data_IF_733735892104
#
_entry.id   IF_733735892104
#
_cell.length_a   1.000
_cell.length_b   1.000
_cell.length_c   1.000
_cell.angle_alpha   90.00
_cell.angle_beta   90.00
_cell.angle_gamma   90.00
#
_symmetry.space_group_name_H-M   'P 1'
#
loop_
_entity.id
_entity.type
_entity.pdbx_description
1 polymer ?
#
# COMPACT_ATOMS: atom_id res chain seq x y z
N UNK A 1 -4.49 2.62 9.61
CA UNK A 1 -3.96 1.23 10.70
C UNK A 1 -3.78 -0.07 10.10
N UNK A 2 -2.63 -0.39 9.78
CA UNK A 2 -2.36 -1.92 8.82
C UNK A 2 -3.08 -2.85 10.05
N UNK A 3 -4.37 -3.64 9.60
CA UNK A 3 -4.63 -4.92 10.48
C UNK A 3 -3.81 -6.14 10.49
N UNK A 4 -3.34 -6.38 11.73
CA UNK A 4 -2.70 -7.54 11.92
C UNK A 4 -0.78 -7.00 12.14
N UNK A 5 -0.59 -5.89 11.96
CA UNK A 5 0.76 -5.31 12.11
C UNK A 5 0.59 -4.38 13.98
N UNK A 6 1.20 -4.80 15.02
CA UNK A 6 1.31 -3.59 16.02
C UNK A 6 1.83 -2.61 15.80
N UNK A 7 1.42 -1.19 16.05
CA UNK A 7 2.51 0.20 15.88
C UNK A 7 2.07 0.36 14.35
N UNK A 8 1.60 -0.14 13.52
CA UNK A 8 1.31 0.30 12.43
C UNK A 8 -0.32 1.34 12.21
N UNK A 9 -0.38 2.32 12.90
CA UNK A 9 -1.28 3.17 13.37
C UNK A 9 -1.29 4.16 11.83
N UNK A 10 -1.40 3.87 11.08
CA UNK A 10 -1.80 5.13 10.48
C UNK A 10 -3.30 5.82 10.40
N UNK A 11 -3.22 6.92 10.84
CA UNK A 11 -4.78 7.35 11.01
C UNK A 11 -4.85 8.30 9.56
N UNK A 12 -3.89 8.59 8.63
CA UNK A 12 -4.11 9.22 7.71
C UNK A 12 -3.96 8.70 6.35
N UNK A 13 -4.82 8.24 5.81
CA UNK A 13 -4.62 7.46 4.77
C UNK A 13 -5.94 6.40 4.06
N UNK A 14 -5.81 5.67 2.86
CA UNK A 14 -6.95 4.60 2.40
C UNK A 14 -6.97 3.67 3.35
N UNK A 15 -7.99 2.92 3.46
CA UNK A 15 -7.68 1.21 4.05
C UNK A 15 -6.88 0.46 2.91
N UNK A 16 -5.97 -0.08 3.74
CA UNK A 16 -4.77 -0.76 3.24
C UNK A 16 -5.21 -2.32 2.96
N UNK A 17 -6.49 -2.44 2.18
CA UNK A 17 -6.92 -3.62 1.79
C UNK A 17 -6.33 -3.94 0.04
N UNK A 18 -5.27 -3.97 -0.23
CA UNK A 18 -4.81 -3.53 -1.24
C UNK A 18 -4.69 -5.38 -2.12
N UNK A 19 -5.25 -6.17 -1.89
CA UNK A 19 -5.69 -7.16 -2.39
C UNK A 19 -6.79 -7.65 -3.29
N UNK A 20 -7.80 -6.85 -2.35
CA UNK A 20 -8.96 -6.09 -3.44
C UNK A 20 -9.30 -4.67 -4.35
N UNK A 21 -8.49 -3.90 -3.04
CA UNK A 21 -8.78 -1.96 -3.40
C UNK A 21 -7.50 -2.14 -4.91
N UNK A 22 -6.03 -2.34 -4.54
CA UNK A 22 -5.24 -1.98 -5.85
C UNK A 22 -5.52 -2.20 -7.10
N UNK A 23 -6.23 -3.64 -7.16
CA UNK A 23 -6.52 -4.09 -8.50
C UNK A 23 -7.81 -3.10 -8.71
N UNK A 24 -8.92 -2.29 -8.29
CA UNK A 24 -9.68 -1.39 -8.88
C UNK A 24 -9.19 0.14 -9.05
N UNK A 25 -7.49 0.45 -8.04
CA UNK A 25 -7.02 1.95 -8.19
C UNK A 25 -5.99 1.80 -9.33
N UNK A 26 -5.25 0.44 -9.79
CA UNK A 26 -5.00 0.37 -10.97
C UNK A 26 -5.54 0.63 -12.03
N UNK A 27 -7.00 0.40 -12.28
CA UNK A 27 -7.92 0.27 -13.00
C UNK A 27 -8.72 2.22 -13.22
N UNK A 28 -8.29 3.09 -12.20
CA UNK A 28 -8.73 4.15 -12.17
C UNK A 28 -8.00 5.20 -13.32
N UNK A 29 -8.40 5.88 -13.72
CA UNK A 29 -7.97 6.76 -14.76
C UNK A 29 -7.01 8.00 -14.28
N UNK A 30 -7.06 7.94 -12.87
CA UNK A 30 -6.18 8.85 -12.00
C UNK A 30 -4.93 8.27 -11.80
N UNK A 31 -4.85 7.16 -11.56
CA UNK A 31 -4.05 6.10 -11.57
C UNK A 31 -2.99 6.36 -12.62
N UNK A 32 -1.72 7.34 -12.06
CA UNK A 32 -0.39 7.64 -12.85
C UNK A 32 0.88 6.86 -12.83
N UNK A 33 0.38 5.63 -12.17
CA UNK A 33 1.94 4.25 -12.28
C UNK A 33 1.62 3.28 -12.93
N UNK A 34 2.57 2.37 -13.18
CA UNK A 34 2.73 1.38 -13.89
C UNK A 34 2.12 0.16 -13.47
N UNK A 35 2.06 0.05 -12.00
CA UNK A 35 1.99 -1.27 -12.09
C UNK A 35 0.74 -2.04 -12.31
N UNK A 36 0.57 -3.88 -12.53
CA UNK A 36 0.00 -4.26 -12.69
C UNK A 36 -0.57 -5.60 -12.34
N UNK A 37 -0.40 -5.75 -10.61
CA UNK A 37 -0.86 -6.52 -9.75
C UNK A 37 -0.82 -5.98 -8.30
N UNK A 38 -1.62 -6.03 -7.51
CA UNK A 38 -1.78 -5.87 -6.53
C UNK A 38 -0.07 -5.23 -5.55
N UNK A 39 0.71 -6.52 -5.82
CA UNK A 39 2.35 -6.09 -5.35
C UNK A 39 2.38 -5.13 -6.04
N UNK A 40 2.70 -4.75 -7.00
CA UNK A 40 4.00 -3.88 -7.91
C UNK A 40 3.10 -2.60 -7.31
N UNK A 41 1.86 -2.61 -7.19
CA UNK A 41 0.74 -1.13 -6.92
C UNK A 41 1.55 -0.75 -5.19
N UNK A 42 1.75 -2.37 -4.27
CA UNK A 42 2.01 -1.36 -3.17
C UNK A 42 3.60 -0.62 -3.18
N UNK A 43 4.27 -1.66 -4.08
CA UNK A 43 6.08 -1.47 -3.93
C UNK A 43 6.20 0.03 -4.66
N UNK A 44 5.31 0.08 -5.59
CA UNK A 44 5.15 1.69 -6.39
C UNK A 44 4.81 2.68 -5.08
N UNK A 45 3.59 2.26 -4.51
CA UNK A 45 2.95 3.56 -3.52
C UNK A 45 4.21 3.53 -2.64
N UNK A 46 5.27 2.49 -2.12
CA UNK A 46 6.00 3.29 -1.30
C UNK A 46 6.95 3.36 -1.61
N UNK A 47 7.82 3.43 -2.86
CA UNK A 47 8.91 4.08 -3.78
C UNK A 47 8.29 5.44 -4.05
N UNK A 48 7.52 5.56 -4.59
CA UNK A 48 6.80 6.80 -5.43
C UNK A 48 5.48 6.79 -4.87
N UNK A 49 5.23 7.34 -3.99
CA UNK A 49 3.99 7.61 -2.89
C UNK A 49 2.95 8.91 -3.71
N UNK A 50 3.40 9.80 -4.90
CA UNK A 50 3.37 10.47 -5.53
C UNK A 50 2.56 10.11 -6.86
N UNK A 51 2.62 8.95 -7.76
CA UNK A 51 2.45 7.96 -8.66
C UNK A 51 0.72 7.75 -8.26
N UNK A 52 0.43 7.70 -7.22
CA UNK A 52 -1.09 7.62 -6.80
C UNK A 52 -1.83 8.45 -5.42
N UNK A 53 -2.22 9.35 -5.57
CA UNK A 53 -2.84 9.71 -3.89
C UNK A 53 -4.30 9.39 -4.19
N UNK A 54 -4.97 8.44 -3.02
CA UNK A 54 -6.17 8.57 -3.36
C UNK A 54 -6.88 9.22 -2.50
N UNK A 55 -8.06 9.84 -3.76
CA UNK A 55 -9.16 10.99 -3.17
C UNK A 55 -9.57 10.96 -2.09
N UNK A 56 -10.38 11.17 -0.83
CA UNK A 56 -9.72 12.71 -0.83
C UNK A 56 -8.66 12.83 0.36
N UNK A 57 -7.54 11.93 0.08
CA UNK A 57 -6.22 12.15 0.44
C UNK A 57 -5.01 13.26 0.49
N UNK A 58 -4.68 14.29 0.60
CA UNK A 58 -3.38 14.85 0.23
C UNK A 58 -2.48 14.36 -0.38
N UNK A 59 -1.75 14.75 -1.66
CA UNK A 59 -0.41 14.22 -1.61
C UNK A 59 0.37 14.47 -0.04
N UNK A 60 1.53 13.93 -0.39
CA UNK A 60 2.67 14.00 0.51
C UNK A 60 2.09 13.11 2.11
N UNK A 61 0.79 12.83 2.21
CA UNK A 61 0.47 11.76 3.15
C UNK A 61 1.05 11.02 3.73
N UNK A 62 1.54 10.14 2.57
CA UNK A 62 2.49 9.30 2.56
C UNK A 62 3.80 9.79 1.95
N UNK A 63 4.74 9.93 3.30
CA UNK A 63 6.40 10.36 3.36
C UNK A 63 7.04 9.60 2.06
N UNK A 64 7.48 9.92 1.33
CA UNK A 64 8.34 8.89 0.04
C UNK A 64 9.76 8.57 0.68
N UNK A 65 10.13 8.66 2.38
CA UNK A 65 11.08 8.12 2.82
C UNK A 65 10.86 6.67 3.14
N UNK A 66 9.91 6.55 3.30
CA UNK A 66 9.69 5.02 3.36
C UNK A 66 10.20 3.98 2.31
N UNK A 67 10.64 4.24 1.11
CA UNK A 67 10.99 3.52 -0.14
C UNK A 67 12.58 3.47 -0.03
N UNK A 68 13.08 4.96 1.01
CA UNK A 68 14.56 5.07 1.28
C UNK A 68 14.79 4.30 2.42
N UNK A 69 14.16 4.02 3.30
CA UNK A 69 14.02 3.42 4.79
C UNK A 69 14.21 2.26 5.39
N UNK A 70 13.21 1.65 4.12
CA UNK A 70 12.80 0.41 4.49
C UNK A 70 13.85 -0.45 3.69
N UNK A 71 14.47 -1.42 3.74
CA UNK A 71 15.55 -2.28 3.33
C UNK A 71 14.52 -3.54 2.49
N UNK A 72 14.98 -3.52 1.45
CA UNK A 72 14.60 -4.44 0.13
C UNK A 72 13.72 -5.89 0.68
N UNK A 73 14.27 -6.86 1.68
CA UNK A 73 13.32 -7.24 2.34
C UNK A 73 12.34 -6.86 3.34
N UNK A 74 12.33 -5.65 3.60
CA UNK A 74 11.09 -5.26 4.85
C UNK A 74 10.17 -4.77 3.95
N UNK A 75 10.78 -3.93 2.41
CA UNK A 75 9.68 -3.76 1.51
C UNK A 75 8.67 -5.40 0.54
N UNK A 76 9.69 -6.13 0.69
CA UNK A 76 8.84 -7.79 0.50
C UNK A 76 8.41 -7.97 1.08
N UNK A 77 8.41 -8.04 2.81
CA UNK A 77 7.30 -8.43 3.62
C UNK A 77 5.99 -7.69 3.25
N UNK A 78 6.46 -5.99 3.63
CA UNK A 78 5.25 -5.42 3.17
C UNK A 78 4.33 -5.61 2.12
N UNK A 79 4.59 -5.77 1.35
CA UNK A 79 4.12 -6.29 -0.35
C UNK A 79 3.55 -7.40 -0.01
N UNK A 80 4.00 -8.24 0.58
CA UNK A 80 3.84 -9.58 0.46
C UNK A 80 2.50 -9.62 1.75
N UNK A 81 2.48 -9.18 2.65
CA UNK A 81 1.67 -8.88 3.59
C UNK A 81 0.26 -8.29 2.77
N UNK A 82 0.45 -6.71 2.26
CA UNK A 82 -0.66 -6.07 1.91
C UNK A 82 -1.21 -6.31 0.70
N UNK A 83 -0.41 -7.17 -0.14
CA UNK A 83 -1.10 -8.41 -1.57
C UNK A 83 -1.96 -9.08 -0.88
N UNK A 84 -1.91 -9.43 0.47
CA UNK A 84 -2.53 -10.67 0.99
C UNK A 84 -3.82 -10.08 1.82
N UNK A 85 -3.79 -8.80 2.31
CA UNK A 85 -4.97 -8.28 2.91
C UNK A 85 -5.99 -7.75 1.85
N UNK A 86 -7.08 -8.53 2.02
CA UNK A 86 -8.37 -8.33 1.36
C UNK A 86 -9.31 -7.87 2.50
N UNK A 87 -10.36 -6.97 2.23
CA UNK A 87 -11.55 -6.36 2.41
C UNK A 87 -12.32 -7.19 3.34
N UNK A 88 -12.55 -7.36 4.85
CA UNK A 88 -13.48 -8.69 5.38
C UNK A 88 -12.44 -9.74 5.83
N UNK A 89 -11.60 -9.89 5.14
CA UNK A 89 -10.90 -11.29 5.68
C UNK A 89 -9.40 -10.90 6.89
N UNK A 90 -9.95 -11.79 7.72
CA UNK A 90 -8.36 -11.74 8.72
C UNK A 90 -7.25 -11.33 8.48
N UNK A 91 -6.37 -10.34 9.25
CA UNK A 91 -5.00 -10.00 8.46
C UNK A 91 -4.18 -11.31 8.53
N UNK A 92 -3.72 -11.56 7.37
CA UNK A 92 -2.63 -12.61 7.07
C UNK A 92 -1.61 -12.48 8.23
N UNK A 93 -0.89 -14.01 8.39
CA UNK A 93 0.03 -13.99 9.90
C UNK A 93 1.04 -13.36 9.28
N UNK A 94 1.36 -12.80 9.34
CA UNK A 94 3.06 -12.27 9.56
C UNK A 94 3.88 -13.13 10.27
N UNK A 95 4.89 -13.66 9.31
CA UNK A 95 5.66 -15.02 9.90
C UNK A 95 7.05 -13.90 9.76
#
# INVERSE_FOLDING_TARGET
TIPGIPGATGTIGPKLEEGTTAPQRIKDPAYKGTAKSAAEYIMESIVDPSAYVVKPFPDKTMPAIFGQKLSAGALKKIVDYLSQVKTGAPPPKVS
#
